data_IF_893890482030
#
_entry.id   IF_893890482030
#
_cell.length_a   1.000
_cell.length_b   1.000
_cell.length_c   1.000
_cell.angle_alpha   90.00
_cell.angle_beta   90.00
_cell.angle_gamma   90.00
#
_symmetry.space_group_name_H-M   'P 1'
#
loop_
_entity.id
_entity.type
_entity.pdbx_description
1 polymer ?
#
# COMPACT_ATOMS: atom_id res chain seq x y z
N UNK A 1 -6.86 9.05 -5.37
CA UNK A 1 -5.42 9.57 -5.57
C UNK A 1 -5.35 10.74 -5.79
N UNK A 2 -4.35 11.46 -5.47
CA UNK A 2 -4.36 13.12 -5.92
C UNK A 2 -3.58 13.24 -6.93
N UNK A 3 -3.04 12.61 -7.51
CA UNK A 3 -2.12 12.73 -9.16
C UNK A 3 -1.89 11.32 -9.90
N UNK A 4 -1.55 10.98 -10.65
CA UNK A 4 -1.18 9.98 -11.90
C UNK A 4 -2.45 9.48 -12.40
N UNK A 5 -2.75 8.43 -12.92
CA UNK A 5 -3.44 7.94 -13.92
C UNK A 5 -4.20 6.83 -13.20
N UNK A 6 -5.69 7.42 -13.69
CA UNK A 6 -7.14 6.50 -13.01
C UNK A 6 -7.02 5.20 -13.52
N UNK A 7 -7.20 3.88 -12.52
CA UNK A 7 -7.36 3.04 -13.16
C UNK A 7 -8.75 2.25 -11.96
N UNK A 8 -9.34 1.54 -12.32
CA UNK A 8 -10.20 0.38 -11.78
C UNK A 8 -9.92 -0.58 -11.50
N UNK A 9 -9.42 -1.24 -10.14
CA UNK A 9 -9.46 -2.33 -9.13
C UNK A 9 -10.57 -2.78 -9.03
N UNK A 10 -11.45 -2.91 -8.90
CA UNK A 10 -12.74 -3.67 -8.90
C UNK A 10 -12.42 -4.43 -7.28
N UNK A 11 -11.76 -4.04 -6.09
CA UNK A 11 -11.57 -4.00 -4.78
C UNK A 11 -12.72 -3.45 -4.18
N UNK A 12 -13.10 -4.50 -3.04
CA UNK A 12 -13.65 -4.18 -1.85
C UNK A 12 -13.05 -4.48 -0.68
N UNK A 13 -12.35 -2.82 0.39
CA UNK A 13 -11.45 -3.33 1.37
C UNK A 13 -12.32 -2.70 2.62
N UNK A 14 -12.44 -2.92 3.75
CA UNK A 14 -13.04 -2.61 4.61
C UNK A 14 -11.55 -2.73 6.15
N UNK A 15 -11.58 -2.03 6.76
CA UNK A 15 -10.96 -2.50 8.19
C UNK A 15 -11.92 -1.24 9.33
N UNK A 16 -11.40 -2.07 10.47
CA UNK A 16 -11.78 -0.73 11.38
C UNK A 16 -10.36 0.03 11.78
N UNK A 17 -9.08 -0.06 11.53
CA UNK A 17 -7.74 0.05 11.50
C UNK A 17 -8.10 1.04 10.04
N UNK A 18 -7.81 2.33 10.15
CA UNK A 18 -7.62 3.15 8.95
C UNK A 18 -6.42 3.18 8.47
N UNK A 19 -5.03 2.81 8.89
CA UNK A 19 -4.00 3.12 8.63
C UNK A 19 -3.43 1.49 7.86
N UNK A 20 -4.42 0.53 8.54
CA UNK A 20 -3.88 -0.82 7.63
C UNK A 20 -4.96 -0.80 6.34
N UNK A 21 -6.01 -0.26 6.75
CA UNK A 21 -6.81 -0.06 5.34
C UNK A 21 -5.70 0.71 3.95
N UNK A 22 -5.59 2.00 4.29
CA UNK A 22 -4.55 3.15 3.40
C UNK A 22 -3.43 1.88 3.30
N UNK A 23 -2.75 1.31 3.93
CA UNK A 23 -1.53 0.78 4.05
C UNK A 23 -1.72 -0.97 2.67
N UNK A 24 -2.68 -1.13 2.86
CA UNK A 24 -3.14 -2.48 1.96
C UNK A 24 -3.58 -1.95 0.82
N UNK A 25 -4.21 -0.48 0.71
CA UNK A 25 -4.46 -0.26 -0.54
C UNK A 25 -3.22 -0.07 -1.67
N UNK A 26 -2.04 1.19 -0.83
CA UNK A 26 -0.38 0.88 -1.32
C UNK A 26 -0.06 0.00 -2.32
N UNK A 27 0.37 -1.33 -1.45
CA UNK A 27 0.46 -2.68 -1.51
C UNK A 27 -0.09 -3.13 -3.11
N UNK A 28 -1.41 -3.16 -2.62
CA UNK A 28 -2.15 -3.48 -4.61
C UNK A 28 -2.16 -2.45 -5.66
N UNK A 29 -1.28 -1.36 -5.16
CA UNK A 29 -0.89 -0.59 -6.31
C UNK A 29 0.60 -0.57 -6.82
N UNK A 30 1.47 -1.51 -5.56
CA UNK A 30 2.77 -1.57 -5.55
C UNK A 30 3.76 -0.38 -4.79
N UNK A 31 3.06 0.03 -4.12
CA UNK A 31 3.42 1.60 -3.56
C UNK A 31 3.77 1.34 -2.18
N UNK A 32 5.12 1.37 -0.97
CA UNK A 32 5.58 1.23 -0.23
C UNK A 32 4.59 1.99 1.08
N UNK A 33 3.64 1.32 1.69
CA UNK A 33 3.10 2.49 2.43
C UNK A 33 4.06 2.97 3.69
N UNK A 34 5.20 3.04 3.96
CA UNK A 34 5.80 3.86 4.66
C UNK A 34 6.16 4.91 3.89
N UNK A 35 5.92 5.27 2.88
CA UNK A 35 6.58 6.66 2.11
C UNK A 35 5.57 7.45 1.89
N UNK A 36 4.37 6.85 2.36
CA UNK A 36 3.26 7.76 2.53
C UNK A 36 2.56 8.23 3.29
N UNK A 37 2.80 10.09 3.31
CA UNK A 37 2.89 10.83 4.45
C UNK A 37 2.00 10.88 6.14
N UNK A 38 0.80 9.99 5.24
CA UNK A 38 0.44 9.15 6.41
C UNK A 38 0.37 8.59 7.16
N UNK A 39 1.00 7.38 7.08
CA UNK A 39 1.24 5.95 7.50
C UNK A 39 1.85 6.78 9.20
N UNK A 40 3.19 7.30 9.00
CA UNK A 40 4.19 7.50 10.11
C UNK A 40 3.15 8.27 11.24
N UNK A 41 3.05 9.21 10.91
CA UNK A 41 1.69 10.23 11.89
C UNK A 41 0.61 9.19 12.26
N UNK A 42 -0.01 8.74 11.39
CA UNK A 42 -1.21 7.73 11.94
C UNK A 42 -0.95 6.80 12.70
N UNK A 43 -0.50 6.05 12.83
CA UNK A 43 0.30 4.95 14.07
C UNK A 43 1.21 5.63 14.85
N UNK A 44 1.98 6.73 14.80
CA UNK A 44 2.09 7.35 16.00
C UNK A 44 0.97 8.17 16.66
N UNK A 45 0.26 8.65 16.21
CA UNK A 45 -1.32 8.85 17.11
C UNK A 45 -2.27 7.29 17.55
N UNK A 46 -1.83 6.49 17.31
CA UNK A 46 -2.48 5.10 17.54
C UNK A 46 -3.53 5.00 16.94
N UNK A 47 -3.61 5.70 15.37
CA UNK A 47 -5.09 5.78 14.34
C UNK A 47 -4.78 3.37 14.05
N UNK A 48 -3.54 3.01 14.06
CA UNK A 48 -3.96 2.14 13.50
C UNK A 48 -1.83 1.45 13.40
N UNK A 49 -1.77 1.00 12.59
CA UNK A 49 -0.42 0.07 11.85
C UNK A 49 -0.19 -0.41 10.22
N UNK A 50 0.38 0.02 9.83
CA UNK A 50 1.46 0.18 8.20
C UNK A 50 2.36 -1.02 8.36
N UNK A 51 2.48 -1.68 9.33
CA UNK A 51 3.41 -2.59 9.20
C UNK A 51 2.59 -4.09 8.69
N UNK A 52 3.02 -4.84 7.81
CA UNK A 52 2.19 -6.11 7.36
C UNK A 52 2.29 -7.04 8.56
N UNK A 53 3.12 -7.75 8.77
CA UNK A 53 3.01 -8.16 10.14
C UNK A 53 2.23 -7.88 10.93
N UNK A 54 1.62 -7.06 11.58
CA UNK A 54 0.54 -6.89 12.09
C UNK A 54 -1.08 -6.18 11.87
N UNK A 55 -0.80 -7.03 10.34
CA UNK A 55 -2.22 -6.60 9.50
C UNK A 55 -2.38 -8.43 9.23
N UNK A 56 -3.35 -8.80 9.47
CA UNK A 56 -3.93 -9.81 9.30
C UNK A 56 -5.25 -9.61 7.92
N UNK A 57 -4.87 -10.63 6.95
CA UNK A 57 -5.96 -10.07 5.60
C UNK A 57 -6.71 -10.95 5.26
N UNK A 58 -7.85 -11.21 5.40
CA UNK A 58 -8.82 -11.93 5.35
C UNK A 58 -9.91 -12.04 4.39
N UNK A 59 -9.74 -13.40 3.43
CA UNK A 59 -10.53 -13.22 1.89
C UNK A 59 -9.54 -13.75 0.94
N UNK A 60 -9.31 -13.05 -0.16
CA UNK A 60 -8.72 -13.39 -1.23
C UNK A 60 -7.15 -13.06 -1.20
N UNK A 61 -6.24 -13.30 -1.70
CA UNK A 61 -4.62 -12.84 -1.47
C UNK A 61 -4.48 -11.62 -2.06
N UNK A 62 -4.25 -10.79 -1.65
CA UNK A 62 -3.72 -9.64 -1.69
C UNK A 62 -2.99 -9.75 -3.19
N UNK A 63 -2.06 -10.79 -3.36
CA UNK A 63 -1.16 -11.05 -4.64
C UNK A 63 -2.48 -11.40 -6.13
N UNK A 64 -3.61 -11.50 -5.58
CA UNK A 64 -4.16 -11.88 -6.71
C UNK A 64 -4.90 -10.07 -7.67
N UNK A 65 -4.44 -9.46 -6.71
CA UNK A 65 -5.09 -8.19 -6.92
C UNK A 65 -3.61 -6.80 -7.47
N UNK A 66 -2.37 -7.56 -7.06
CA UNK A 66 -1.21 -6.61 -7.35
C UNK A 66 -1.02 -6.25 -9.19
N UNK A 67 -1.27 -4.74 -9.11
CA UNK A 67 -0.74 -4.11 -10.30
C UNK A 67 0.45 -3.61 -10.18
N UNK A 68 1.75 -3.95 -10.76
CA UNK A 68 2.82 -3.41 -10.79
C UNK A 68 2.56 -2.66 -12.03
N UNK A 69 1.58 -2.66 -13.12
CA UNK A 69 1.71 -1.73 -13.90
C UNK A 69 1.26 0.21 -13.32
N UNK A 70 0.62 0.31 -12.49
CA UNK A 70 0.04 0.92 -11.93
C UNK A 70 0.96 2.47 -11.79
N UNK A 71 0.71 3.33 -12.58
CA UNK A 71 1.19 4.61 -12.62
C UNK A 71 1.48 5.45 -11.90
N UNK A 72 1.75 5.17 -10.63
CA UNK A 72 1.83 6.09 -9.47
C UNK A 72 2.85 7.61 -9.63
N UNK A 73 2.74 8.63 -9.57
CA UNK A 73 3.75 9.86 -9.42
C UNK A 73 4.62 9.91 -8.66
N UNK A 74 6.04 9.40 -8.40
CA UNK A 74 6.37 9.65 -7.60
C UNK A 74 6.95 10.54 -7.19
N UNK A 75 6.99 12.14 -7.61
CA UNK A 75 7.38 12.98 -7.77
C UNK A 75 7.02 13.92 -6.67
N UNK A 76 5.54 13.05 -6.34
CA UNK A 76 5.24 13.74 -4.52
C UNK A 76 5.64 13.30 -3.76
N UNK A 77 6.75 12.34 -4.24
CA UNK A 77 7.39 11.01 -2.80
C UNK A 77 8.86 10.97 -2.85
N UNK A 78 9.57 11.52 -3.67
CA UNK A 78 11.24 11.49 -4.40
C UNK A 78 11.92 11.05 -3.54
N UNK A 79 11.77 11.41 -1.95
CA UNK A 79 12.85 10.90 -0.85
C UNK A 79 13.18 9.41 -1.04
N UNK A 80 12.14 8.81 -1.15
CA UNK A 80 12.27 6.88 -0.47
C UNK A 80 11.95 6.32 -1.50
N UNK A 81 12.46 5.48 -2.23
CA UNK A 81 12.96 4.44 -2.63
C UNK A 81 12.85 3.65 -1.65
N UNK A 82 11.71 2.52 -0.98
CA UNK A 82 11.89 1.62 0.08
C UNK A 82 12.31 0.43 -0.77
N UNK A 83 13.33 -0.55 -0.87
CA UNK A 83 13.44 -2.13 -1.29
C UNK A 83 11.88 -2.93 -0.48
N UNK A 84 11.38 -3.15 -1.63
CA UNK A 84 10.12 -4.17 -1.23
C UNK A 84 11.19 -5.51 -0.70
N UNK A 85 11.13 -6.02 0.40
CA UNK A 85 11.37 -7.44 1.11
C UNK A 85 10.62 -8.83 0.51
N UNK A 86 9.39 -8.36 -0.10
CA UNK A 86 8.71 -9.52 -0.02
C UNK A 86 8.44 -9.71 -1.91
N UNK A 87 9.54 -9.04 -2.54
CA UNK A 87 9.83 -9.20 -4.19
C UNK A 87 10.55 -9.37 -4.99
N UNK A 88 11.20 -10.14 -3.74
CA UNK A 88 12.78 -10.90 -4.41
C UNK A 88 12.42 -12.58 -5.37
N UNK A 89 11.33 -12.75 -5.62
CA UNK A 89 11.03 -13.84 -6.50
C UNK A 89 10.10 -13.89 -7.30
N UNK A 90 9.54 -12.91 -7.81
CA UNK A 90 8.32 -12.88 -8.99
C UNK A 90 9.34 -12.53 -10.11
N UNK A 91 9.62 -14.12 -11.24
CA UNK A 91 10.03 -13.59 -12.51
C UNK A 91 9.44 -12.70 -13.56
N UNK A 92 10.19 -11.93 -14.36
CA UNK A 92 9.58 -10.84 -15.61
C UNK A 92 8.76 -10.99 -16.24
#
# INVERSE_FOLDING_TARGET
PRSGKLKQLNVLLLSSDPIALDATACRIIYLDPEIVPTSKPGEKSGLGTYHIENIELIGESIESFLDPSFEVNLESYRSRRGSFPFLGELPL
#
